data_IF_065754578288
#
_entry.id   IF_065754578288
#
_cell.length_a   1.000
_cell.length_b   1.000
_cell.length_c   1.000
_cell.angle_alpha   90.00
_cell.angle_beta   90.00
_cell.angle_gamma   90.00
#
_symmetry.space_group_name_H-M   'P 1'
#
loop_
_entity.id
_entity.type
_entity.pdbx_description
1 polymer ?
#
# COMPACT_ATOMS: atom_id res chain seq x y z
N UNK A 1 -13.66 -34.07 -2.51
CA UNK A 1 -13.86 -32.67 -2.47
C UNK A 1 -13.19 -31.56 -2.85
N UNK A 2 -11.97 -31.88 -2.85
CA UNK A 2 -11.36 -30.92 -3.64
C UNK A 2 -11.52 -30.61 -5.23
N UNK A 3 -11.68 -32.46 -5.83
CA UNK A 3 -11.74 -32.34 -7.05
C UNK A 3 -13.07 -31.91 -7.53
N UNK A 4 -14.36 -31.95 -6.57
CA UNK A 4 -15.51 -31.75 -6.52
C UNK A 4 -15.68 -30.26 -6.74
N UNK A 5 -15.09 -29.52 -5.65
CA UNK A 5 -14.89 -27.80 -5.54
C UNK A 5 -14.45 -27.39 -6.82
N UNK A 6 -13.63 -28.14 -7.41
CA UNK A 6 -12.82 -27.59 -8.49
C UNK A 6 -13.16 -27.81 -9.63
N UNK A 7 -14.27 -28.67 -10.18
CA UNK A 7 -14.98 -29.23 -10.41
C UNK A 7 -16.22 -28.22 -10.93
N UNK A 8 -16.71 -27.58 -10.29
CA UNK A 8 -17.54 -26.87 -10.40
C UNK A 8 -17.63 -25.21 -10.59
N UNK A 9 -16.23 -24.79 -11.21
CA UNK A 9 -15.63 -23.66 -11.60
C UNK A 9 -16.30 -23.30 -12.95
N UNK A 10 -16.59 -21.83 -12.66
CA UNK A 10 -17.12 -21.05 -14.20
C UNK A 10 -15.72 -19.85 -14.65
N UNK A 11 -15.73 -20.17 -15.89
CA UNK A 11 -15.10 -19.32 -16.82
C UNK A 11 -15.07 -17.49 -16.08
N UNK A 12 -13.93 -17.29 -15.65
CA UNK A 12 -14.25 -15.74 -15.09
C UNK A 12 -12.80 -14.86 -15.62
N UNK A 13 -12.85 -13.78 -16.22
CA UNK A 13 -11.95 -12.95 -16.40
C UNK A 13 -10.88 -12.55 -15.45
N UNK A 14 -9.82 -12.73 -14.94
CA UNK A 14 -8.57 -12.34 -14.11
C UNK A 14 -9.26 -12.80 -12.81
N UNK A 15 -9.77 -13.65 -12.92
CA UNK A 15 -9.98 -14.43 -11.47
C UNK A 15 -9.77 -15.80 -11.15
N UNK A 16 -8.45 -15.66 -10.54
CA UNK A 16 -7.57 -17.16 -10.09
C UNK A 16 -8.42 -18.20 -9.73
N UNK A 17 -9.97 -18.09 -9.65
CA UNK A 17 -11.11 -19.22 -8.59
C UNK A 17 -11.52 -19.66 -10.37
N UNK A 18 -10.71 -19.35 -11.43
CA UNK A 18 -12.01 -19.38 -12.88
C UNK A 18 -11.57 -20.55 -13.37
N UNK A 19 -12.51 -21.25 -14.06
CA UNK A 19 -12.24 -22.61 -14.45
C UNK A 19 -10.96 -22.80 -15.52
N UNK A 20 -10.63 -21.23 -16.07
CA UNK A 20 -9.38 -21.07 -17.11
C UNK A 20 -8.16 -21.07 -16.57
N UNK A 21 -8.21 -21.12 -15.35
CA UNK A 21 -7.09 -20.86 -14.12
C UNK A 21 -5.71 -21.92 -14.52
N UNK A 22 -4.71 -21.02 -14.75
CA UNK A 22 -3.26 -21.91 -15.31
C UNK A 22 -2.98 -22.91 -13.76
N UNK A 23 -2.16 -24.32 -14.43
CA UNK A 23 -2.01 -25.47 -13.61
C UNK A 23 -1.49 -24.98 -12.13
N UNK A 24 -0.68 -24.14 -12.33
CA UNK A 24 0.10 -23.25 -11.17
C UNK A 24 -0.71 -22.93 -9.95
N UNK A 25 -1.82 -22.08 -10.13
CA UNK A 25 -2.67 -21.38 -10.08
C UNK A 25 -3.97 -22.99 -9.09
N UNK A 26 -3.92 -23.28 -9.98
CA UNK A 26 -5.33 -24.55 -9.60
C UNK A 26 -4.42 -25.42 -8.29
N UNK A 27 -3.12 -25.57 -8.54
CA UNK A 27 -2.17 -26.80 -7.19
C UNK A 27 -1.88 -25.88 -6.46
N UNK A 28 -1.76 -24.86 -6.30
CA UNK A 28 -1.84 -23.62 -5.58
C UNK A 28 -3.66 -23.47 -4.51
N UNK A 29 -4.58 -23.89 -5.37
CA UNK A 29 -6.11 -23.86 -4.59
C UNK A 29 -6.17 -24.75 -3.61
N UNK A 30 -5.59 -26.55 -4.78
CA UNK A 30 -6.05 -27.54 -4.04
C UNK A 30 -5.27 -27.73 -3.13
N UNK A 31 -3.92 -27.47 -2.73
CA UNK A 31 -3.05 -27.17 -1.41
C UNK A 31 -3.38 -26.31 -0.35
N UNK A 32 -4.10 -24.71 -0.83
CA UNK A 32 -5.16 -24.09 0.21
C UNK A 32 -6.47 -24.60 0.58
N UNK A 33 -7.02 -25.69 -0.29
CA UNK A 33 -8.36 -26.50 0.46
C UNK A 33 -7.81 -27.77 0.89
N UNK A 34 -6.62 -28.54 0.94
CA UNK A 34 -6.30 -29.51 1.72
C UNK A 34 -6.10 -28.48 3.08
N UNK A 35 -6.12 -27.21 3.08
CA UNK A 35 -5.53 -26.94 4.60
C UNK A 35 -6.79 -26.73 5.31
N UNK A 36 -7.88 -26.12 4.37
CA UNK A 36 -9.02 -25.72 4.72
C UNK A 36 -9.49 -26.59 5.32
N UNK A 37 -10.02 -28.52 4.23
CA UNK A 37 -10.28 -29.61 5.18
C UNK A 37 -9.72 -30.03 5.85
N UNK A 38 -8.30 -30.21 6.84
CA UNK A 38 -7.55 -30.40 7.91
C UNK A 38 -8.13 -29.34 9.05
N UNK A 39 -7.90 -28.18 8.97
CA UNK A 39 -9.00 -27.28 9.76
C UNK A 39 -10.26 -27.68 10.48
N UNK A 40 -11.15 -28.10 9.27
CA UNK A 40 -12.43 -28.39 9.49
C UNK A 40 -12.51 -29.73 10.22
N UNK A 41 -11.44 -30.31 9.81
CA UNK A 41 -11.87 -31.96 10.35
C UNK A 41 -11.46 -31.94 11.72
N UNK A 42 -10.16 -31.42 11.71
CA UNK A 42 -9.62 -31.11 13.52
C UNK A 42 -10.39 -30.91 14.22
N UNK A 43 -11.60 -29.25 14.05
CA UNK A 43 -12.35 -28.85 14.90
C UNK A 43 -13.69 -30.11 14.89
N UNK A 44 -13.83 -30.75 14.17
CA UNK A 44 -15.10 -31.69 14.03
C UNK A 44 -14.61 -32.93 15.06
N UNK A 45 -13.11 -33.28 15.23
CA UNK A 45 -12.55 -34.04 16.17
C UNK A 45 -12.53 -33.78 17.27
N UNK A 46 -12.69 -32.62 17.75
CA UNK A 46 -13.13 -32.03 19.20
C UNK A 46 -11.41 -31.24 19.57
N UNK A 47 -10.80 -31.45 18.87
CA UNK A 47 -8.88 -31.29 18.63
C UNK A 47 -9.18 -29.31 18.53
N UNK A 48 -9.77 -28.56 19.42
CA UNK A 48 -9.92 -26.89 19.32
C UNK A 48 -8.79 -25.84 19.13
N UNK A 49 -7.67 -26.46 20.32
CA UNK A 49 -6.53 -25.67 20.42
C UNK A 49 -5.53 -26.28 18.75
N UNK A 50 -5.97 -27.07 17.91
CA UNK A 50 -5.23 -27.28 16.78
C UNK A 50 -5.88 -26.74 15.63
N UNK A 51 -6.48 -26.91 15.93
CA UNK A 51 -7.94 -25.59 14.82
C UNK A 51 -7.09 -24.50 15.24
N UNK A 52 -7.05 -23.72 15.98
CA UNK A 52 -6.56 -22.43 16.09
C UNK A 52 -5.75 -21.88 15.54
N UNK A 53 -4.30 -22.51 15.70
CA UNK A 53 -2.97 -22.59 14.66
C UNK A 53 -3.07 -22.66 13.33
N UNK A 54 -4.07 -23.89 13.02
CA UNK A 54 -4.53 -23.91 11.15
C UNK A 54 -5.31 -22.90 10.84
N UNK A 55 -5.76 -22.66 11.73
CA UNK A 55 -7.13 -21.42 11.32
C UNK A 55 -6.21 -19.79 11.05
N UNK A 56 -4.77 -19.90 11.54
CA UNK A 56 -4.24 -18.23 11.44
C UNK A 56 -3.24 -18.20 10.75
N UNK A 57 -2.50 -19.93 10.43
CA UNK A 57 -1.84 -20.54 8.61
C UNK A 57 -2.35 -20.47 7.63
N UNK A 58 -3.51 -20.64 7.88
CA UNK A 58 -4.26 -20.46 6.59
C UNK A 58 -5.18 -19.01 6.29
N UNK A 59 -5.63 -18.21 7.14
CA UNK A 59 -5.71 -16.57 6.93
C UNK A 59 -4.37 -15.80 6.39
N UNK A 60 -3.03 -16.30 7.42
CA UNK A 60 -1.87 -15.76 6.89
C UNK A 60 -1.79 -15.92 4.82
N UNK A 61 -1.79 -17.61 4.92
CA UNK A 61 -1.09 -18.04 3.46
C UNK A 61 -2.85 -17.59 2.15
N UNK A 62 -3.53 -17.13 2.75
CA UNK A 62 -5.02 -17.80 1.65
C UNK A 62 -4.55 -16.14 1.42
N UNK A 63 -4.63 -15.12 2.49
CA UNK A 63 -4.21 -13.51 2.39
C UNK A 63 -3.76 -13.11 1.23
N UNK A 64 -2.38 -13.45 1.89
CA UNK A 64 -1.16 -12.87 1.14
C UNK A 64 -1.46 -13.48 -0.39
N UNK A 65 -1.36 -14.81 -1.17
CA UNK A 65 -2.02 -15.23 -1.53
C UNK A 65 -3.60 -14.02 -2.92
N UNK A 66 -3.86 -13.89 -1.94
CA UNK A 66 -4.80 -12.61 -2.85
C UNK A 66 -4.39 -11.47 -2.97
N UNK A 67 -3.86 -11.13 -2.10
CA UNK A 67 -3.55 -9.62 -2.63
C UNK A 67 -2.39 -9.91 -3.22
N UNK A 68 -1.78 -10.37 -3.64
CA UNK A 68 -0.63 -10.69 -4.49
C UNK A 68 -1.32 -10.78 -5.98
N UNK A 69 -2.60 -11.83 -5.73
CA UNK A 69 -3.39 -11.80 -7.95
C UNK A 69 -4.41 -10.72 -7.54
N UNK A 70 -4.09 -9.82 -6.75
CA UNK A 70 -5.50 -9.05 -6.61
C UNK A 70 -6.85 -9.27 -6.60
N UNK A 71 -7.18 -10.31 -5.76
CA UNK A 71 -8.31 -10.86 -5.81
C UNK A 71 -9.69 -10.29 -4.91
N UNK A 72 -10.60 -9.87 -5.32
CA UNK A 72 -11.44 -9.31 -4.48
C UNK A 72 -11.99 -10.07 -3.56
N UNK A 73 -12.20 -9.55 -2.07
CA UNK A 73 -12.65 -10.07 -1.19
C UNK A 73 -14.11 -11.36 -1.55
N UNK A 74 -14.94 -10.74 -1.90
CA UNK A 74 -15.96 -11.07 -2.41
C UNK A 74 -16.05 -12.65 -3.10
N UNK A 75 -15.12 -12.61 -3.87
CA UNK A 75 -14.73 -14.59 -4.83
C UNK A 75 -14.23 -14.79 -3.90
N UNK A 76 -13.39 -14.98 -2.40
CA UNK A 76 -12.79 -15.88 -1.56
C UNK A 76 -14.38 -16.41 -0.92
N UNK A 77 -14.78 -15.37 -0.39
CA UNK A 77 -16.09 -15.73 0.14
C UNK A 77 -17.22 -16.49 -0.79
N UNK A 78 -17.27 -16.58 -1.94
CA UNK A 78 -17.98 -17.09 -2.96
C UNK A 78 -17.39 -18.59 -2.78
N UNK A 79 -15.97 -18.56 -3.11
CA UNK A 79 -15.30 -20.04 -3.17
C UNK A 79 -15.32 -20.68 -1.97
N UNK A 80 -15.17 -20.18 -0.72
CA UNK A 80 -15.50 -20.62 0.73
C UNK A 80 -16.49 -21.23 0.43
N UNK A 81 -17.62 -20.53 0.69
CA UNK A 81 -19.21 -20.96 0.71
C UNK A 81 -19.98 -22.04 -0.34
N UNK A 82 -19.46 -21.93 -1.72
CA UNK A 82 -19.47 -23.43 -2.31
C UNK A 82 -18.74 -24.23 -2.09
N UNK A 83 -17.45 -24.13 -0.99
CA UNK A 83 -16.65 -25.21 -0.46
C UNK A 83 -17.59 -25.83 0.46
N UNK A 84 -18.17 -24.99 1.12
CA UNK A 84 -18.91 -25.49 2.70
C UNK A 84 -20.13 -26.26 2.13
N UNK A 85 -20.70 -26.03 0.88
CA UNK A 85 -22.12 -26.85 0.02
C UNK A 85 -21.53 -28.30 -0.39
N UNK A 86 -19.86 -28.08 -0.62
CA UNK A 86 -18.95 -29.69 -1.05
C UNK A 86 -18.71 -30.37 0.15
N UNK A 87 -18.69 -29.81 1.50
CA UNK A 87 -18.44 -29.97 2.65
C UNK A 87 -19.23 -31.02 3.46
N UNK A 88 -20.64 -30.07 3.44
CA UNK A 88 -21.40 -30.86 3.72
C UNK A 88 -21.97 -32.02 3.07
N UNK A 89 -21.87 -31.87 1.65
CA UNK A 89 -22.64 -33.16 1.16
C UNK A 89 -21.53 -34.36 1.26
N UNK A 90 -19.82 -34.16 1.46
CA UNK A 90 -19.69 -35.27 2.00
C UNK A 90 -19.85 -35.73 3.28
N UNK A 91 -20.19 -35.16 4.19
CA UNK A 91 -20.67 -35.35 5.56
C UNK A 91 -22.31 -36.15 5.05
N UNK A 92 -22.65 -35.73 5.00
CA UNK A 92 -24.20 -36.28 3.92
C UNK A 92 -24.09 -37.79 3.49
N UNK A 93 -23.35 -38.27 2.65
CA UNK A 93 -22.92 -39.50 2.33
C UNK A 93 -21.82 -40.08 3.22
N UNK A 94 -21.10 -40.03 4.29
CA UNK A 94 -20.31 -40.53 5.07
C UNK A 94 -22.07 -40.45 6.23
N UNK A 95 -22.50 -39.99 6.29
CA UNK A 95 -23.87 -40.61 7.10
C UNK A 95 -24.33 -41.29 6.92
N UNK A 96 -25.18 -41.63 5.16
CA UNK A 96 -25.48 -42.35 4.46
C UNK A 96 -25.11 -43.95 4.63
N UNK A 97 -23.83 -43.89 4.65
CA UNK A 97 -23.12 -44.85 4.25
C UNK A 97 -22.47 -45.85 6.06
N UNK A 98 -22.87 -44.73 7.02
CA UNK A 98 -23.03 -45.28 8.42
C UNK A 98 -24.08 -45.19 9.17
N UNK A 99 -25.51 -45.54 8.87
CA UNK A 99 -26.30 -44.83 9.30
C UNK A 99 -26.73 -45.51 10.84
N UNK A 100 -26.03 -46.89 11.24
CA UNK A 100 -26.13 -47.53 12.18
C UNK A 100 -25.17 -47.17 13.23
N UNK A 101 -24.19 -46.51 12.87
CA UNK A 101 -23.15 -46.15 13.87
C UNK A 101 -23.37 -44.40 14.34
N UNK A 102 -23.90 -43.57 13.17
CA UNK A 102 -24.42 -42.33 13.85
C UNK A 102 -25.70 -41.68 13.97
N UNK A 103 -25.20 -41.58 15.34
CA UNK A 103 -26.54 -40.99 16.06
C UNK A 103 -26.92 -39.20 15.45
N UNK A 104 -28.63 -39.04 15.44
CA UNK A 104 -29.05 -37.60 15.14
C UNK A 104 -28.30 -36.78 16.40
N UNK A 105 -27.35 -37.05 17.79
CA UNK A 105 -27.00 -35.85 18.16
C UNK A 105 -25.64 -35.91 17.80
N UNK A 106 -24.78 -36.46 16.85
CA UNK A 106 -23.69 -36.37 15.73
C UNK A 106 -24.33 -35.98 14.87
N UNK A 107 -25.00 -36.04 14.35
CA UNK A 107 -25.45 -34.96 13.11
C UNK A 107 -25.71 -33.69 13.26
N UNK A 108 -26.26 -33.34 14.52
CA UNK A 108 -26.87 -32.12 15.04
C UNK A 108 -25.35 -31.44 15.56
N UNK A 109 -24.37 -31.92 16.21
CA UNK A 109 -23.07 -31.30 16.85
C UNK A 109 -21.98 -31.10 15.54
N UNK A 110 -21.89 -31.81 14.59
CA UNK A 110 -21.32 -31.59 13.46
C UNK A 110 -21.54 -30.49 12.58
N UNK A 111 -23.01 -30.35 12.33
CA UNK A 111 -23.80 -29.05 11.70
C UNK A 111 -23.48 -27.61 12.25
N UNK A 112 -22.82 -28.13 13.80
CA UNK A 112 -22.79 -26.57 14.35
C UNK A 112 -21.99 -26.61 14.52
N UNK A 113 -20.61 -27.66 14.52
CA UNK A 113 -19.30 -27.61 14.54
C UNK A 113 -18.42 -26.51 13.49
N UNK A 114 -19.11 -27.23 11.88
CA UNK A 114 -18.71 -26.92 10.74
C UNK A 114 -19.28 -25.84 11.02
N UNK A 115 -20.22 -25.56 10.65
CA UNK A 115 -20.42 -24.56 11.08
C UNK A 115 -19.38 -22.72 11.81
N UNK A 116 -19.21 -23.04 12.72
CA UNK A 116 -18.49 -22.09 13.46
C UNK A 116 -17.23 -22.54 13.13
N UNK A 117 -16.81 -23.56 12.38
CA UNK A 117 -15.40 -23.68 11.90
C UNK A 117 -15.29 -22.79 11.04
N UNK A 118 -16.05 -22.80 9.86
CA UNK A 118 -15.82 -21.95 8.63
C UNK A 118 -16.14 -20.52 9.02
N UNK A 119 -17.07 -20.14 9.96
CA UNK A 119 -17.03 -18.64 10.46
C UNK A 119 -16.06 -18.08 10.93
N UNK A 120 -15.05 -19.13 12.09
CA UNK A 120 -14.12 -18.53 12.35
C UNK A 120 -12.99 -18.20 11.90
N UNK A 121 -13.11 -19.30 10.54
CA UNK A 121 -12.17 -19.63 9.51
C UNK A 121 -12.08 -18.20 8.34
N UNK A 122 -13.36 -17.67 8.18
CA UNK A 122 -13.50 -16.66 7.06
C UNK A 122 -13.16 -15.86 8.25
N UNK A 123 -13.63 -15.28 9.24
CA UNK A 123 -13.26 -14.23 10.19
C UNK A 123 -12.07 -13.30 10.33
N UNK A 124 -11.05 -14.97 10.30
CA UNK A 124 -9.91 -14.34 10.53
C UNK A 124 -9.00 -13.86 9.12
N UNK A 125 -9.28 -14.87 8.60
CA UNK A 125 -8.87 -14.64 6.65
C UNK A 125 -9.03 -12.75 6.78
N UNK A 126 -10.83 -12.36 6.55
CA UNK A 126 -11.14 -10.99 6.70
C UNK A 126 -10.45 -10.14 7.28
N UNK A 127 -10.24 -10.29 8.45
CA UNK A 127 -9.09 -10.02 9.61
C UNK A 127 -7.62 -9.46 9.05
N UNK A 128 -6.99 -10.81 9.10
CA UNK A 128 -5.83 -10.76 7.99
C UNK A 128 -5.24 -10.08 6.69
N UNK A 129 -6.46 -10.13 5.78
CA UNK A 129 -6.55 -9.84 4.41
C UNK A 129 -6.55 -7.90 4.83
N UNK A 130 -7.91 -7.64 5.64
CA UNK A 130 -7.69 -5.67 5.65
C UNK A 130 -6.43 -5.46 6.12
N UNK A 131 -5.80 -6.05 7.16
CA UNK A 131 -4.52 -5.99 7.92
C UNK A 131 -3.20 -5.66 7.09
N UNK A 132 -3.25 -6.74 6.13
CA UNK A 132 -1.89 -6.39 5.19
C UNK A 132 -2.18 -5.74 4.04
N UNK A 133 -3.72 -5.70 3.77
CA UNK A 133 -4.15 -4.35 2.99
C UNK A 133 -4.01 -3.05 3.23
N UNK A 134 -4.55 -2.56 4.62
CA UNK A 134 -4.26 -0.88 5.35
C UNK A 134 -2.80 -1.11 5.22
N UNK A 135 -1.90 -2.38 5.67
CA UNK A 135 -0.49 -1.76 5.77
C UNK A 135 0.03 -1.59 4.43
N UNK A 136 -0.31 -2.42 3.48
CA UNK A 136 0.16 -1.97 1.71
C UNK A 136 -0.29 -0.65 1.90
N UNK A 137 -1.40 -0.08 1.67
CA UNK A 137 -1.66 0.78 1.64
C UNK A 137 -1.04 1.98 2.22
N UNK A 138 -0.91 2.06 3.45
CA UNK A 138 0.00 3.24 4.16
C UNK A 138 1.41 3.23 3.91
N UNK A 139 1.47 2.00 3.98
CA UNK A 139 3.30 1.86 3.05
C UNK A 139 3.52 2.51 1.58
N UNK A 140 2.65 2.09 0.66
CA UNK A 140 1.97 2.82 -0.73
C UNK A 140 2.20 4.60 -0.86
N UNK A 141 1.39 4.63 0.36
CA UNK A 141 1.20 6.31 0.71
C UNK A 141 2.12 6.79 1.37
N UNK A 142 3.10 6.55 2.15
CA UNK A 142 4.39 6.83 2.76
C UNK A 142 5.40 7.16 1.44
N UNK A 143 5.82 5.73 0.80
CA UNK A 143 6.04 5.87 -0.36
C UNK A 143 5.61 7.16 -1.26
N UNK A 144 4.76 7.18 -1.55
CA UNK A 144 4.26 8.13 -2.46
C UNK A 144 4.38 9.71 -1.71
N UNK A 145 4.49 9.82 -0.47
CA UNK A 145 5.53 10.74 0.07
C UNK A 145 6.95 11.08 -0.03
N UNK A 146 7.18 10.21 0.16
CA UNK A 146 8.96 9.99 -0.02
C UNK A 146 9.35 9.87 -1.31
N UNK A 147 8.39 9.44 -2.41
CA UNK A 147 8.92 9.67 -3.86
C UNK A 147 8.45 10.84 -4.15
N UNK A 148 7.36 11.63 -3.70
CA UNK A 148 7.22 12.80 -3.43
C UNK A 148 7.92 14.27 -2.90
N UNK A 149 9.06 13.70 -2.86
CA UNK A 149 10.20 14.39 -1.93
C UNK A 149 11.12 14.19 -2.88
N UNK A 150 12.13 15.93 -2.27
CA UNK A 150 12.00 17.08 -3.23
C UNK A 150 13.52 17.65 -3.80
N UNK A 151 14.36 16.86 -3.16
CA UNK A 151 15.59 17.51 -3.60
C UNK A 151 16.43 16.09 -3.85
N UNK A 152 17.14 16.58 -5.21
CA UNK A 152 17.58 15.81 -6.36
C UNK A 152 19.06 16.18 -6.14
N UNK A 153 20.00 15.61 -5.54
CA UNK A 153 21.07 15.86 -5.18
C UNK A 153 22.11 15.46 -7.32
N UNK A 154 22.62 16.74 -7.47
CA UNK A 154 23.53 16.89 -8.90
C UNK A 154 24.78 16.66 -9.15
N UNK A 155 25.51 16.71 -7.56
CA UNK A 155 26.77 16.55 -7.25
C UNK A 155 26.90 16.40 -5.78
N UNK A 156 28.33 16.53 -5.41
CA UNK A 156 29.14 16.10 -3.87
C UNK A 156 27.88 17.15 -3.07
N UNK A 157 27.69 18.48 -3.13
CA UNK A 157 27.49 19.53 -2.48
C UNK A 157 26.28 20.44 -2.77
N UNK A 158 25.94 19.97 -3.95
CA UNK A 158 24.74 20.80 -4.96
C UNK A 158 23.48 19.85 -5.34
N UNK A 159 22.14 20.62 -4.68
CA UNK A 159 21.00 19.80 -5.24
C UNK A 159 19.84 20.91 -5.47
N UNK A 160 18.51 19.90 -6.20
CA UNK A 160 18.03 20.16 -7.27
C UNK A 160 16.30 20.18 -6.23
N UNK A 161 15.83 21.10 -6.13
CA UNK A 161 14.00 21.25 -5.29
C UNK A 161 13.26 21.30 -6.72
N UNK A 162 12.78 20.54 -7.47
CA UNK A 162 12.16 20.68 -8.36
C UNK A 162 10.45 21.22 -8.13
N UNK A 163 9.51 21.73 -8.07
CA UNK A 163 8.41 21.69 -7.56
C UNK A 163 7.67 21.98 -8.82
N UNK A 164 6.72 21.00 -8.67
CA UNK A 164 5.21 20.84 -9.61
C UNK A 164 4.42 20.78 -9.59
N UNK A 165 3.20 21.35 -10.07
CA UNK A 165 1.89 21.46 -10.33
C UNK A 165 1.68 22.48 -9.29
N UNK A 166 0.52 22.66 -8.73
CA UNK A 166 -0.16 23.62 -7.67
C UNK A 166 0.63 23.63 -6.37
N UNK A 167 0.94 24.67 -5.88
CA UNK A 167 1.49 24.62 -4.05
C UNK A 167 0.30 24.86 -3.61
N UNK A 168 -0.37 24.12 -2.43
CA UNK A 168 -1.29 24.41 -1.31
C UNK A 168 -0.60 25.18 -0.10
N UNK A 169 -1.70 25.34 0.65
CA UNK A 169 -0.36 25.57 2.03
C UNK A 169 -0.53 24.47 2.67
N UNK A 170 -0.80 23.36 2.25
CA UNK A 170 -0.50 21.96 3.12
C UNK A 170 0.61 21.40 2.33
N UNK A 171 1.24 21.23 1.35
CA UNK A 171 2.05 20.93 0.46
C UNK A 171 3.48 21.92 1.37
N UNK A 172 3.03 23.47 0.93
CA UNK A 172 4.28 24.31 1.62
C UNK A 172 4.61 23.97 2.69
N UNK A 173 4.02 23.48 3.87
CA UNK A 173 4.06 23.12 5.00
C UNK A 173 5.13 21.84 4.80
N UNK A 174 4.51 20.97 4.72
CA UNK A 174 5.25 19.73 4.52
C UNK A 174 6.99 20.07 3.96
N UNK A 175 7.10 20.55 2.94
CA UNK A 175 8.20 20.81 2.76
C UNK A 175 8.95 21.86 3.09
N UNK A 176 8.30 23.14 4.50
CA UNK A 176 9.06 23.18 5.02
C UNK A 176 10.13 22.28 6.08
N UNK A 177 9.33 21.01 6.75
CA UNK A 177 9.45 20.03 7.64
C UNK A 177 10.16 19.35 6.70
N UNK A 178 10.45 19.06 5.24
CA UNK A 178 11.17 17.87 4.61
C UNK A 178 12.26 18.42 4.35
N UNK A 179 12.23 19.01 3.64
CA UNK A 179 13.50 19.57 2.46
C UNK A 179 14.50 20.07 3.55
N UNK A 180 14.81 20.80 5.07
CA UNK A 180 16.07 20.66 5.71
C UNK A 180 16.78 19.49 5.74
N UNK A 181 15.91 18.43 6.12
CA UNK A 181 15.94 17.46 6.53
C UNK A 181 16.86 16.27 5.56
N UNK A 182 16.69 16.36 4.22
CA UNK A 182 16.81 15.89 2.77
C UNK A 182 17.86 16.32 2.89
N UNK A 183 18.43 18.17 2.65
CA UNK A 183 19.51 18.75 2.27
C UNK A 183 20.57 18.40 3.54
N UNK A 184 19.98 17.96 4.89
CA UNK A 184 21.08 17.41 6.31
C UNK A 184 21.82 16.07 5.54
N UNK A 185 20.75 15.41 4.92
CA UNK A 185 20.59 13.72 4.76
C UNK A 185 21.54 13.59 3.91
N UNK A 186 21.83 14.32 2.74
CA UNK A 186 22.17 14.38 1.45
C UNK A 186 23.98 15.72 1.54
N UNK A 187 24.00 15.64 2.17
CA UNK A 187 25.22 16.81 2.70
C UNK A 187 25.40 17.84 1.45
N UNK A 188 23.71 18.35 1.28
CA UNK A 188 23.88 19.62 0.46
C UNK A 188 24.12 20.97 1.12
N UNK A 189 25.12 21.61 0.19
CA UNK A 189 25.33 23.01 0.95
C UNK A 189 24.96 24.08 -0.24
N UNK A 190 23.96 23.58 -1.20
CA UNK A 190 23.65 24.54 -2.08
C UNK A 190 22.58 24.36 -2.93
N UNK A 191 20.95 24.36 -2.39
CA UNK A 191 19.99 23.83 -3.12
C UNK A 191 19.47 25.22 -4.25
N UNK A 192 19.17 24.29 -5.41
CA UNK A 192 18.35 25.10 -6.10
C UNK A 192 16.92 24.82 -6.27
N UNK A 193 15.60 25.65 -6.20
CA UNK A 193 14.72 25.68 -6.31
C UNK A 193 13.95 26.18 -7.50
N UNK A 194 13.57 25.14 -8.36
CA UNK A 194 12.91 25.39 -9.48
C UNK A 194 11.39 25.55 -9.44
N UNK A 195 10.68 26.79 -9.79
CA UNK A 195 9.49 26.67 -9.95
C UNK A 195 8.86 27.18 -10.92
N UNK A 196 9.37 26.63 -12.34
CA UNK A 196 8.86 26.53 -13.80
C UNK A 196 7.74 26.15 -14.15
N UNK A 197 7.52 24.63 -12.97
CA UNK A 197 6.68 23.53 -13.51
C UNK A 197 5.01 24.31 -12.11
N UNK A 198 5.50 25.36 -11.68
CA UNK A 198 4.16 25.73 -10.50
C UNK A 198 3.58 26.76 -11.21
N UNK A 199 2.32 26.68 -11.06
CA UNK A 199 1.06 27.43 -11.92
C UNK A 199 0.84 28.32 -11.11
N UNK A 200 0.46 28.50 -9.65
CA UNK A 200 -0.14 29.17 -9.07
C UNK A 200 0.46 28.92 -7.86
N UNK A 201 1.12 30.27 -7.02
CA UNK A 201 1.19 30.41 -5.51
C UNK A 201 0.20 31.75 -5.09
N UNK A 202 -0.35 31.13 -3.78
CA UNK A 202 -1.09 31.94 -2.80
C UNK A 202 -0.10 32.70 -1.97
N UNK A 203 -0.77 33.68 -1.20
CA UNK A 203 0.60 35.43 -0.71
C UNK A 203 0.60 33.79 0.33
N UNK A 204 -0.01 32.90 1.62
CA UNK A 204 0.27 31.86 2.41
C UNK A 204 1.53 31.40 2.18
N UNK A 205 1.09 30.72 0.79
CA UNK A 205 2.52 29.74 -0.02
C UNK A 205 3.35 30.50 -0.10
N UNK A 206 3.88 31.77 -0.51
CA UNK A 206 4.82 32.75 -0.43
C UNK A 206 5.69 32.49 0.54
N UNK A 207 5.12 33.22 1.56
CA UNK A 207 5.33 33.21 3.29
C UNK A 207 5.90 31.73 3.63
N UNK A 208 5.22 30.49 3.44
CA UNK A 208 5.98 29.40 3.74
C UNK A 208 7.03 29.65 2.79
N UNK A 209 7.25 29.35 1.64
CA UNK A 209 8.92 29.10 1.08
C UNK A 209 9.71 30.00 1.36
N UNK A 210 9.62 31.40 1.55
CA UNK A 210 10.51 32.32 2.34
C UNK A 210 11.06 32.08 3.25
N UNK A 211 10.06 31.44 4.30
CA UNK A 211 10.43 30.60 5.83
C UNK A 211 11.07 29.46 5.37
N UNK A 212 10.89 28.82 4.43
CA UNK A 212 11.91 27.58 4.24
C UNK A 212 12.95 28.17 3.58
N UNK A 213 13.61 29.13 3.31
CA UNK A 213 14.85 29.54 2.53
C UNK A 213 15.50 30.32 4.02
N UNK A 214 14.82 30.55 4.67
CA UNK A 214 15.72 31.50 6.04
C UNK A 214 15.76 30.00 6.71
N UNK A 215 15.13 28.90 7.25
CA UNK A 215 15.68 28.04 7.63
C UNK A 215 16.84 27.32 6.95
N UNK A 216 16.51 27.12 5.65
CA UNK A 216 17.95 26.73 4.70
C UNK A 216 19.04 27.31 5.27
N UNK A 217 18.92 28.70 4.83
CA UNK A 217 20.01 29.67 5.65
C UNK A 217 20.87 29.50 6.55
N UNK A 218 19.46 29.45 7.94
CA UNK A 218 20.43 29.43 9.27
C UNK A 218 21.00 27.94 9.00
N UNK A 219 20.68 26.69 8.31
CA UNK A 219 21.37 25.73 8.14
C UNK A 219 22.96 25.89 7.59
N UNK A 220 23.10 26.76 6.69
CA UNK A 220 24.29 27.15 5.77
C UNK A 220 23.87 26.51 4.72
N UNK A 221 22.94 26.58 4.38
CA UNK A 221 22.52 25.86 3.17
C UNK A 221 22.08 27.21 2.29
N UNK A 222 22.89 27.09 0.98
CA UNK A 222 22.86 28.66 0.05
C UNK A 222 21.44 28.32 -0.88
N UNK A 223 20.59 29.06 -0.87
CA UNK A 223 19.38 28.83 -2.31
C UNK A 223 19.72 29.62 -3.06
N UNK A 224 19.09 29.35 -4.02
CA UNK A 224 18.76 29.61 -5.72
C UNK A 224 17.50 29.53 -6.02
N UNK A 225 16.56 30.58 -6.64
CA UNK A 225 14.92 30.16 -7.21
C UNK A 225 15.49 30.58 -8.49
N UNK A 226 15.04 29.53 -9.18
CA UNK A 226 14.93 29.56 -10.75
C UNK A 226 13.34 29.18 -11.49
N UNK A 227 12.97 29.55 -12.58
CA UNK A 227 11.66 29.92 -13.25
C UNK A 227 10.65 30.39 -12.23
N UNK A 228 11.09 31.77 -11.62
CA UNK A 228 9.74 32.50 -11.22
C UNK A 228 9.47 33.00 -12.40
N UNK A 229 7.62 32.87 -12.16
CA UNK A 229 6.93 33.57 -13.08
C UNK A 229 6.58 34.95 -12.71
N UNK A 230 6.63 35.87 -13.52
CA UNK A 230 5.86 37.04 -13.43
C UNK A 230 4.92 37.50 -12.55
N UNK A 231 3.94 36.54 -12.09
CA UNK A 231 3.01 36.93 -11.50
C UNK A 231 3.60 36.42 -10.05
N UNK A 232 4.46 35.82 -9.87
CA UNK A 232 5.09 34.81 -8.47
C UNK A 232 5.31 36.17 -7.77
N UNK A 233 6.50 36.98 -8.48
CA UNK A 233 7.61 37.79 -8.80
C UNK A 233 6.85 39.16 -8.16
N UNK A 234 5.57 39.41 -8.87
CA UNK A 234 4.44 40.43 -8.13
C UNK A 234 3.90 40.77 -7.03
N UNK A 235 3.53 38.73 -6.67
CA UNK A 235 3.29 39.02 -5.44
C UNK A 235 4.04 39.09 -4.33
N UNK A 236 5.07 38.24 -4.61
CA UNK A 236 6.54 38.67 -3.51
C UNK A 236 6.67 39.97 -3.16
N UNK A 237 6.65 40.97 -4.52
CA UNK A 237 7.07 42.30 -4.37
C UNK A 237 5.34 43.23 -3.26
N UNK A 238 4.52 42.68 -3.72
CA UNK A 238 3.71 43.01 -3.06
C UNK A 238 3.29 42.65 -1.83
N UNK A 239 3.96 41.67 -1.30
CA UNK A 239 3.69 41.12 0.32
C UNK A 239 5.12 41.59 0.52
N UNK A 240 5.94 42.16 0.35
CA UNK A 240 7.05 43.15 1.05
C UNK A 240 8.59 41.66 1.48
N UNK A 241 8.08 40.86 0.39
CA UNK A 241 9.38 39.65 0.41
C UNK A 241 10.74 40.34 0.22
N UNK A 242 11.48 40.35 1.43
CA UNK A 242 13.15 40.80 0.93
C UNK A 242 13.63 39.62 0.36
N UNK A 243 14.02 39.25 -1.07
CA UNK A 243 14.46 38.36 -2.34
C UNK A 243 15.94 39.10 -2.19
N UNK A 244 16.64 40.07 -1.27
CA UNK A 244 17.50 40.07 -2.05
C UNK A 244 18.98 39.83 -1.02
N UNK A 245 18.41 38.76 -0.68
CA UNK A 245 19.28 37.17 0.36
C UNK A 245 19.27 36.13 -0.96
N UNK A 246 18.33 36.39 -1.76
CA UNK A 246 18.32 34.97 -2.42
C UNK A 246 18.48 35.22 -4.15
N UNK A 247 19.75 34.65 -4.78
CA UNK A 247 19.86 34.50 -5.57
C UNK A 247 18.86 34.03 -7.14
N UNK A 248 18.74 35.00 -7.83
CA UNK A 248 17.11 34.73 -8.63
C UNK A 248 17.50 34.42 -10.15
N UNK A 249 16.72 33.29 -10.98
CA UNK A 249 17.69 33.00 -12.33
C UNK A 249 16.33 32.64 -13.32
N UNK A 250 16.69 33.17 -14.28
CA UNK A 250 15.49 32.61 -15.37
C UNK A 250 15.07 31.64 -15.64
N UNK A 251 16.18 30.44 -15.98
CA UNK A 251 16.11 29.18 -16.15
C UNK A 251 17.32 28.26 -15.09
N UNK A 252 16.98 26.77 -14.72
CA UNK A 252 17.74 26.02 -13.68
C UNK A 252 18.68 25.95 -14.66
N UNK A 253 18.96 26.00 -15.88
CA UNK A 253 20.45 26.20 -16.53
C UNK A 253 21.62 26.81 -16.03
N UNK A 254 20.67 28.22 -16.44
CA UNK A 254 21.16 29.29 -15.75
C UNK A 254 22.11 29.67 -14.78
N UNK A 255 21.22 29.06 -13.88
CA UNK A 255 21.47 29.37 -12.09
C UNK A 255 22.92 27.89 -12.26
N UNK A 256 22.84 26.84 -13.00
CA UNK A 256 23.84 26.23 -13.02
C UNK A 256 25.24 26.38 -13.47
N UNK A 257 25.50 27.31 -14.73
CA UNK A 257 26.26 27.92 -15.20
C UNK A 257 26.87 28.96 -14.31
N UNK A 258 25.82 29.92 -14.21
CA UNK A 258 26.73 30.62 -13.36
C UNK A 258 26.87 30.34 -11.72
N UNK A 259 26.92 29.21 -11.57
CA UNK A 259 27.23 28.75 -9.83
C UNK A 259 28.06 28.12 -10.19
N UNK A 260 29.34 27.77 -10.73
CA UNK A 260 30.37 26.51 -11.40
C UNK A 260 30.63 25.34 -9.90
N UNK A 261 31.29 24.53 -9.99
CA UNK A 261 31.80 24.36 -8.63
C UNK A 261 33.07 24.37 -8.26
N UNK A 262 33.50 24.93 -6.95
CA UNK A 262 34.64 25.08 -6.62
C UNK A 262 35.23 23.79 -6.58
N UNK A 263 36.18 23.67 -7.87
CA UNK A 263 36.98 22.53 -7.85
C UNK A 263 37.95 22.56 -6.26
N UNK A 264 37.87 21.51 -5.95
CA UNK A 264 38.95 21.51 -4.53
C UNK A 264 40.25 20.54 -4.93
#
# INVERSE_FOLDING_TARGET
>A
MTDEWLSDRVVKRGSIYSSAAGDQTVEMLREQNRLTIRSISTRLSGHKGHFEGMKEKWAEWVAESRIQSNTPVHEVFDSVMRFRTVFWSFIERFIRANNDEVHRTDVLRWGREMNHAFDDLFHEFTRTYHEMTEARLTAQQALIQELGTPVIKIDCERGILPLIGDIDTDRARILKTVVPERCAQLDINHLFIDLSGVTIIDTMVAQQMFELIQILSLLGIRSTMTGIRPEIAQTSVHLGLDFSLIRTYGSLQQALEETPVLEK
#
